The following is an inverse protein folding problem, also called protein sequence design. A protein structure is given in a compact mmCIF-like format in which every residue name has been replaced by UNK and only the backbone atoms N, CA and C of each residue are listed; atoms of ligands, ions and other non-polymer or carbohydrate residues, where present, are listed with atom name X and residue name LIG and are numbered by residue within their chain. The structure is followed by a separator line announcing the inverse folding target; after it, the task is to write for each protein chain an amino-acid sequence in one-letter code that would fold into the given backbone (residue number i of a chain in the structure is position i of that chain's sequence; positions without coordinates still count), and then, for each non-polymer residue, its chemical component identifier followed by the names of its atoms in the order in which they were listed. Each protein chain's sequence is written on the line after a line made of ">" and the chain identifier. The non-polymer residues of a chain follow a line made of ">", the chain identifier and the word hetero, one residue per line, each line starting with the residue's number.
data_IF_819496891955
#
_entry.id   IF_819496891955
#
_cell.length_a   1.000
_cell.length_b   1.000
_cell.length_c   1.000
_cell.angle_alpha   90.00
_cell.angle_beta   90.00
_cell.angle_gamma   90.00
#
_symmetry.space_group_name_H-M   'P 1'
#
loop_
_entity.id
_entity.type
_entity.pdbx_description
1 polymer ?
#
# COMPACT_ATOMS: atom_id res chain seq x y z
N UNK A 1 14.48 0.15 23.56
CA UNK A 1 14.07 -0.15 22.70
C UNK A 1 14.96 0.05 20.94
N UNK A 2 14.96 -0.79 20.49
CA UNK A 2 15.20 -0.65 19.20
C UNK A 2 14.32 -0.55 18.15
N UNK A 3 14.66 0.18 17.43
CA UNK A 3 13.62 0.49 16.10
C UNK A 3 14.38 -0.64 15.27
N UNK A 4 13.24 -1.55 14.25
CA UNK A 4 14.28 -2.27 13.18
C UNK A 4 12.92 -2.12 12.08
N UNK A 5 13.64 -1.56 10.82
CA UNK A 5 12.48 -1.09 9.98
C UNK A 5 12.53 -2.67 9.24
N UNK A 6 10.91 -2.38 8.95
CA UNK A 6 10.10 -3.47 8.49
C UNK A 6 10.60 -3.33 6.48
N UNK A 7 10.86 -4.66 6.09
CA UNK A 7 11.70 -4.89 5.03
C UNK A 7 10.66 -5.82 4.31
N UNK A 8 10.95 -5.17 2.67
CA UNK A 8 9.92 -6.45 1.46
C UNK A 8 11.13 -7.22 0.56
N UNK A 9 10.77 -8.27 0.62
CA UNK A 9 11.74 -9.09 -0.37
C UNK A 9 12.01 -8.63 -1.89
N UNK A 10 12.75 -8.18 -1.75
CA UNK A 10 13.07 -7.24 -3.41
C UNK A 10 13.21 -8.03 -4.63
N UNK A 11 13.68 -9.46 -4.12
CA UNK A 11 14.30 -9.98 -5.68
C UNK A 11 12.61 -10.99 -6.11
N UNK A 12 11.99 -11.03 -4.55
CA UNK A 12 10.62 -11.71 -4.77
C UNK A 12 9.65 -10.93 -5.82
N UNK A 13 9.90 -9.33 -5.63
CA UNK A 13 9.04 -8.25 -6.54
C UNK A 13 9.34 -8.04 -7.67
N UNK A 14 10.84 -8.35 -7.36
CA UNK A 14 11.13 -8.40 -9.29
C UNK A 14 11.26 -9.26 -9.64
N UNK A 15 11.19 -10.37 -9.23
CA UNK A 15 10.81 -11.61 -10.38
C UNK A 15 9.17 -12.12 -10.18
N UNK A 16 8.45 -11.11 -9.60
CA UNK A 16 6.74 -10.91 -10.14
C UNK A 16 7.01 -10.45 -11.63
N UNK A 17 7.45 -8.79 -11.14
CA UNK A 17 7.61 -7.72 -12.46
C UNK A 17 7.84 -8.77 -13.64
N UNK A 18 9.28 -9.39 -13.71
CA UNK A 18 9.73 -10.07 -14.68
C UNK A 18 8.82 -11.15 -15.39
N UNK A 19 8.17 -11.47 -14.19
CA UNK A 19 7.01 -13.04 -14.80
C UNK A 19 5.84 -12.81 -14.45
N UNK A 20 5.03 -11.23 -14.38
CA UNK A 20 3.94 -11.24 -15.35
C UNK A 20 3.55 -11.64 -16.58
N UNK A 21 2.28 -12.64 -16.42
CA UNK A 21 1.98 -12.74 -17.90
C UNK A 21 1.52 -11.03 -18.31
N UNK A 22 1.93 -11.08 -19.43
CA UNK A 22 1.69 -9.68 -20.34
C UNK A 22 0.26 -9.55 -20.44
N UNK A 23 -0.49 -8.24 -19.60
CA UNK A 23 -1.98 -7.60 -19.81
C UNK A 23 -2.54 -8.12 -21.07
N UNK A 24 -3.55 -9.15 -21.21
CA UNK A 24 -4.02 -9.82 -22.90
C UNK A 24 -4.33 -8.03 -22.93
N UNK A 25 -4.72 -7.87 -24.52
CA UNK A 25 -4.44 -6.75 -25.14
C UNK A 25 -6.73 -6.28 -24.66
N UNK A 26 -7.03 -5.83 -23.98
CA UNK A 26 -8.13 -5.17 -23.80
C UNK A 26 -8.81 -5.10 -21.90
N UNK A 27 -7.51 -5.89 -21.31
CA UNK A 27 -8.37 -5.50 -19.85
C UNK A 27 -7.51 -3.99 -19.50
N UNK A 28 -8.45 -3.14 -18.78
CA UNK A 28 -8.14 -1.56 -18.61
C UNK A 28 -7.26 -1.87 -17.67
N UNK A 29 -5.82 -0.71 -17.43
CA UNK A 29 -5.01 -1.03 -16.61
C UNK A 29 -5.66 -0.94 -15.41
N UNK A 30 -5.67 -1.61 -14.18
CA UNK A 30 -5.71 -1.13 -12.79
C UNK A 30 -5.32 0.46 -12.32
N UNK A 31 -6.04 1.34 -12.03
CA UNK A 31 -5.49 2.51 -11.80
C UNK A 31 -5.29 2.22 -10.26
N UNK A 32 -6.16 2.14 -9.10
CA UNK A 32 -5.72 2.23 -7.86
C UNK A 32 -6.19 0.76 -7.43
N UNK A 33 -5.17 0.43 -6.46
CA UNK A 33 -5.39 -0.73 -5.18
C UNK A 33 -5.25 -0.24 -4.19
N UNK A 34 -5.92 -1.10 -3.09
CA UNK A 34 -5.95 -0.86 -1.30
C UNK A 34 -6.30 -2.32 -0.96
N UNK A 35 -5.16 -2.55 0.09
CA UNK A 35 -4.97 -3.98 0.47
C UNK A 35 -5.31 -4.02 2.15
N UNK A 36 -5.67 -4.77 2.61
CA UNK A 36 -5.67 -4.87 3.96
C UNK A 36 -6.76 -5.46 4.84
N UNK A 37 -6.60 -5.83 5.67
CA UNK A 37 -7.31 -6.95 6.65
C UNK A 37 -8.35 -6.59 8.00
N UNK A 38 -7.52 -5.33 8.44
CA UNK A 38 -8.01 -4.88 9.81
C UNK A 38 -7.56 -3.04 9.97
N UNK A 39 -8.51 -3.00 10.52
CA UNK A 39 -8.64 -0.96 10.65
C UNK A 39 -8.21 -0.14 9.32
N UNK A 40 -9.06 -0.53 8.31
CA UNK A 40 -9.40 -0.11 7.52
C UNK A 40 -10.53 1.04 7.32
N UNK A 41 -10.18 2.36 6.92
CA UNK A 41 -11.27 3.71 6.68
C UNK A 41 -11.74 3.35 5.22
N UNK A 42 -12.33 1.80 4.94
CA UNK A 42 -13.19 1.83 3.48
C UNK A 42 -14.22 2.80 3.37
N UNK A 43 -14.91 3.32 4.67
CA UNK A 43 -16.23 4.91 4.57
C UNK A 43 -15.65 5.80 3.90
N UNK A 44 -14.39 6.54 4.62
CA UNK A 44 -13.92 7.92 4.07
C UNK A 44 -13.21 7.69 2.43
N UNK A 45 -12.36 6.48 2.12
CA UNK A 45 -11.88 5.83 0.80
C UNK A 45 -12.76 5.90 -0.26
N UNK A 46 -13.88 4.82 -0.29
CA UNK A 46 -14.78 5.07 -1.23
C UNK A 46 -15.69 6.04 -1.22
N UNK A 47 -16.16 6.36 -0.75
CA UNK A 47 -16.79 7.90 -0.59
C UNK A 47 -15.98 8.66 -1.70
N UNK A 48 -14.33 9.28 -1.55
CA UNK A 48 -13.81 9.58 -2.47
C UNK A 48 -13.79 8.91 -3.49
N UNK A 49 -13.78 7.34 -4.29
CA UNK A 49 -14.02 6.95 -4.70
C UNK A 49 -15.24 7.37 -5.54
N UNK A 50 -16.17 7.32 -5.38
CA UNK A 50 -17.39 7.37 -5.74
C UNK A 50 -17.76 8.81 -6.32
N UNK A 51 -17.44 9.84 -5.43
CA UNK A 51 -17.72 11.09 -6.25
C UNK A 51 -16.70 11.59 -7.12
N UNK A 52 -15.89 11.09 -7.66
CA UNK A 52 -14.47 11.22 -8.30
C UNK A 52 -14.82 10.11 -9.89
N UNK A 53 -15.17 8.78 -9.48
CA UNK A 53 -15.66 8.17 -10.70
C UNK A 53 -14.12 7.13 -10.62
N UNK A 54 -13.33 7.87 -10.46
CA UNK A 54 -11.92 7.16 -10.45
C UNK A 54 -11.60 5.63 -10.32
N UNK A 55 -11.24 4.63 -10.83
CA UNK A 55 -11.16 3.11 -10.83
C UNK A 55 -10.20 2.75 -9.64
N UNK A 56 -11.27 1.50 -9.12
CA UNK A 56 -10.04 0.94 -7.07
C UNK A 56 -10.71 -0.28 -7.22
N UNK A 57 -10.01 -1.01 -6.91
CA UNK A 57 -9.88 -2.33 -6.73
C UNK A 57 -9.78 -2.74 -4.94
N UNK A 58 -10.51 -3.23 -4.62
CA UNK A 58 -10.21 -3.13 -3.14
C UNK A 58 -10.10 -4.69 -2.44
N UNK A 59 -9.01 -5.31 -2.02
CA UNK A 59 -8.88 -6.28 -1.51
C UNK A 59 -8.55 -6.83 -0.10
N UNK A 60 -10.06 -6.94 0.11
CA UNK A 60 -10.15 -7.67 1.97
C UNK A 60 -10.43 -8.66 2.08
N UNK A 61 -10.87 -8.79 3.59
CA UNK A 61 -11.21 -9.84 4.19
C UNK A 61 -12.77 -9.76 4.36
N UNK A 62 -13.69 -10.79 4.30
CA UNK A 62 -15.17 -11.12 4.67
C UNK A 62 -15.64 -10.48 5.72
N UNK A 63 -15.10 -9.46 6.93
CA UNK A 63 -15.17 -9.36 8.05
C UNK A 63 -16.56 -8.61 7.62
N UNK A 64 -17.90 -9.00 9.05
CA UNK A 64 -19.35 -8.59 8.76
C UNK A 64 -19.45 -6.98 8.30
N UNK A 65 -17.88 -6.19 9.25
CA UNK A 65 -18.36 -4.71 9.75
C UNK A 65 -17.59 -4.22 7.55
N UNK A 66 -17.00 -4.61 7.28
CA UNK A 66 -16.71 -4.05 5.80
C UNK A 66 -17.80 -4.95 4.71
N UNK A 67 -18.16 -6.18 4.86
CA UNK A 67 -19.61 -6.17 4.31
C UNK A 67 -20.36 -5.49 4.23
N UNK A 68 -21.06 -5.13 4.72
CA UNK A 68 -22.38 -4.30 4.96
C UNK A 68 -22.29 -2.80 4.40
N UNK A 69 -20.98 -2.21 4.45
CA UNK A 69 -20.57 -1.29 4.13
C UNK A 69 -19.93 -1.29 2.57
N UNK A 70 -19.40 -2.78 1.67
CA UNK A 70 -18.88 -2.83 0.92
C UNK A 70 -19.93 -2.81 -0.37
N UNK A 71 -21.51 -3.13 0.08
CA UNK A 71 -22.27 -3.82 -0.69
C UNK A 71 -22.91 -2.19 -0.93
N UNK A 72 -22.89 -1.18 -0.29
CA UNK A 72 -23.20 -0.14 -0.32
C UNK A 72 -22.52 0.81 -1.65
N UNK A 73 -21.50 0.35 -1.97
CA UNK A 73 -21.04 0.77 -3.15
C UNK A 73 -20.58 -0.22 -4.54
N UNK A 74 -21.10 -1.61 -4.10
CA UNK A 74 -21.64 -2.23 -5.69
C UNK A 74 -22.12 -2.11 -6.91
N UNK A 75 -23.06 -1.10 -6.17
CA UNK A 75 -23.82 -0.44 -7.53
C UNK A 75 -22.69 1.00 -8.59
N UNK A 76 -21.38 1.12 -7.90
CA UNK A 76 -20.54 1.62 -8.78
C UNK A 76 -19.50 1.16 -9.49
N UNK A 77 -19.58 1.31 -10.80
CA UNK A 77 -18.82 0.76 -11.82
C UNK A 77 -17.03 0.60 -11.78
N UNK A 78 -17.16 1.74 -10.84
CA UNK A 78 -15.66 2.06 -10.99
C UNK A 78 -14.85 1.71 -9.50
N UNK A 79 -15.85 0.91 -8.67
CA UNK A 79 -15.58 0.15 -7.27
C UNK A 79 -15.56 -1.72 -7.67
N UNK A 80 -14.56 -1.97 -7.71
CA UNK A 80 -14.30 -3.37 -7.74
C UNK A 80 -13.95 -3.99 -6.17
N UNK A 81 -14.72 -4.77 -5.48
CA UNK A 81 -14.63 -5.37 -4.65
C UNK A 81 -14.02 -6.88 -4.33
N UNK A 82 -13.04 -7.44 -3.54
CA UNK A 82 -12.56 -8.98 -3.98
C UNK A 82 -12.29 -9.44 -2.38
N UNK A 83 -12.95 -10.45 -2.18
CA UNK A 83 -12.69 -10.73 -0.52
C UNK A 83 -11.23 -11.92 -0.95
N UNK A 84 -10.59 -11.57 -0.11
CA UNK A 84 -9.54 -12.30 -0.25
C UNK A 84 -9.20 -13.74 0.67
N UNK A 85 -10.35 -14.71 0.27
CA UNK A 85 -10.85 -16.25 1.12
C UNK A 85 -10.20 -17.05 0.30
N UNK A 86 -8.92 -17.59 0.44
CA UNK A 86 -8.41 -18.72 -0.42
C UNK A 86 -7.36 -17.39 -1.28
N UNK A 87 -6.85 -16.43 -1.30
CA UNK A 87 -5.63 -15.82 -2.20
C UNK A 87 -4.85 -15.88 -1.02
N UNK A 88 -4.11 -16.44 -2.10
CA UNK A 88 -2.50 -16.94 -1.45
C UNK A 88 -1.55 -15.07 -1.57
N UNK A 89 -0.81 -15.19 -0.71
CA UNK A 89 -0.11 -13.58 -0.88
C UNK A 89 0.63 -13.20 -2.18
N UNK A 90 0.69 -14.20 -2.67
CA UNK A 90 1.81 -13.67 -3.78
C UNK A 90 0.47 -13.81 -5.04
N UNK A 91 -0.66 -14.09 -4.92
CA UNK A 91 -1.75 -13.67 -5.55
C UNK A 91 -2.04 -12.36 -5.44
N UNK A 92 -2.24 -12.09 -4.23
CA UNK A 92 -2.43 -10.51 -3.87
C UNK A 92 -1.57 -9.94 -4.42
N UNK A 93 -0.05 -9.92 -4.23
CA UNK A 93 0.79 -9.17 -4.54
C UNK A 93 1.34 -9.25 -6.43
N UNK A 94 0.58 -10.06 -6.83
CA UNK A 94 0.45 -9.77 -8.50
C UNK A 94 -0.79 -8.52 -8.55
N UNK A 95 -1.71 -9.08 -7.75
CA UNK A 95 -2.96 -7.96 -8.28
C UNK A 95 -1.93 -6.37 -7.99
N UNK A 96 -1.07 -6.10 -6.49
CA UNK A 96 -0.77 -4.68 -6.62
C UNK A 96 0.11 -4.30 -7.70
N UNK A 97 0.97 -5.56 -7.89
CA UNK A 97 2.09 -5.25 -9.30
C UNK A 97 1.72 -4.82 -10.89
N UNK A 98 0.03 -5.02 -10.84
CA UNK A 98 -0.64 -4.42 -12.01
C UNK A 98 -1.52 -3.20 -11.70
N UNK A 99 -0.99 -2.72 -10.99
CA UNK A 99 -1.64 -1.53 -10.04
C UNK A 99 -0.86 -0.35 -10.58
N UNK A 100 -0.96 0.99 -10.58
CA UNK A 100 -0.61 1.82 -10.78
C UNK A 100 -0.16 2.78 -9.68
N UNK A 101 -0.93 2.80 -8.40
CA UNK A 101 -1.42 3.59 -7.72
C UNK A 101 -1.67 2.89 -6.39
N UNK A 102 -1.27 3.01 -5.06
CA UNK A 102 -1.78 2.20 -3.79
C UNK A 102 -2.28 3.29 -3.17
N UNK A 103 -3.23 2.60 -2.58
CA UNK A 103 -4.24 3.88 -1.81
C UNK A 103 -4.13 2.97 -0.14
N UNK A 104 -4.07 3.74 0.93
CA UNK A 104 -3.73 2.95 2.07
C UNK A 104 -4.73 3.44 3.18
N UNK A 105 -5.85 3.37 3.35
CA UNK A 105 -6.72 4.16 4.11
C UNK A 105 -6.15 3.35 5.40
N UNK A 106 -6.24 3.96 6.90
CA UNK A 106 -6.21 3.35 7.86
C UNK A 106 -6.91 4.55 8.90
N UNK A 107 -7.68 3.76 9.87
CA UNK A 107 -7.99 4.43 11.30
C UNK A 107 -6.85 4.34 12.36
N UNK A 108 -7.27 5.36 12.92
CA UNK A 108 -6.65 5.87 14.17
C UNK A 108 -6.44 4.82 15.11
N UNK A 109 -5.38 4.19 15.24
CA UNK A 109 -5.13 3.15 15.79
C UNK A 109 -4.06 2.75 16.76
N UNK A 110 -4.00 2.30 18.20
CA UNK A 110 -2.80 2.55 19.07
C UNK A 110 -1.53 1.77 18.63
N UNK A 111 -1.38 1.39 17.38
CA UNK A 111 0.40 0.42 16.74
C UNK A 111 -0.23 1.04 15.03
N UNK A 112 0.79 0.88 14.30
CA UNK A 112 1.37 0.92 13.36
C UNK A 112 0.50 -0.01 12.03
N UNK A 113 -0.21 0.76 11.32
CA UNK A 113 -1.54 -0.04 10.75
C UNK A 113 -0.87 0.59 8.97
N UNK A 114 -0.66 -0.76 8.33
CA UNK A 114 -0.60 -0.05 6.62
C UNK A 114 1.26 -0.31 6.22
N UNK A 115 1.48 -0.51 7.53
CA UNK A 115 3.52 -0.64 7.11
C UNK A 115 3.61 -1.63 5.79
N UNK A 116 2.84 -2.86 6.67
CA UNK A 116 3.27 -3.91 5.05
C UNK A 116 2.80 -3.65 3.75
N UNK A 117 1.83 -2.80 3.65
CA UNK A 117 1.34 -2.57 2.01
C UNK A 117 2.41 -1.76 1.44
N UNK A 118 2.36 -0.44 2.73
CA UNK A 118 3.46 0.53 1.99
C UNK A 118 4.79 -0.07 1.77
N UNK A 119 5.96 -0.54 2.24
CA UNK A 119 7.05 -1.29 2.20
C UNK A 119 6.74 -1.82 0.72
N UNK A 120 5.75 -2.77 0.67
CA UNK A 120 5.47 -3.77 -0.49
C UNK A 120 5.49 -2.59 -1.71
N UNK A 121 4.58 -1.45 -2.10
CA UNK A 121 4.21 -0.66 -2.75
C UNK A 121 6.07 0.37 -3.27
N UNK A 122 6.22 0.24 -1.77
CA UNK A 122 7.99 1.10 -2.83
C UNK A 122 8.54 -0.11 -3.22
N UNK A 123 8.21 -1.71 -2.77
CA UNK A 123 9.66 -2.49 -3.29
C UNK A 123 8.98 -2.49 -4.85
N UNK A 124 7.87 -2.65 -5.44
CA UNK A 124 7.19 -2.59 -6.46
C UNK A 124 7.54 -1.22 -7.26
N UNK A 125 7.97 -0.23 -6.72
CA UNK A 125 8.24 1.37 -7.36
C UNK A 125 6.84 1.87 -7.23
N UNK A 126 6.00 1.32 -7.15
CA UNK A 126 4.38 2.20 -6.80
C UNK A 126 4.06 3.02 -6.44
N UNK A 127 3.36 4.63 -6.29
CA UNK A 127 3.24 5.40 -5.84
C UNK A 127 1.93 5.05 -4.80
N UNK A 128 2.42 6.08 -3.60
CA UNK A 128 1.11 5.53 -2.72
C UNK A 128 0.56 7.06 -1.98
N UNK A 129 -1.14 6.62 -1.93
CA UNK A 129 -1.57 7.68 -0.56
C UNK A 129 -1.78 6.83 0.06
N UNK A 130 -1.94 8.09 1.01
CA UNK A 130 -1.77 6.97 2.78
C UNK A 130 -2.55 8.02 3.96
N UNK A 131 -3.09 8.14 4.60
CA UNK A 131 -3.59 8.28 5.71
C UNK A 131 -2.47 8.37 6.58
N UNK A 132 -2.37 9.78 6.83
CA UNK A 132 -0.97 10.35 7.75
C UNK A 132 -1.38 9.84 9.27
N UNK A 133 -0.54 8.56 9.37
CA UNK A 133 -0.33 7.76 10.72
C UNK A 133 0.80 8.40 11.33
N UNK A 134 0.96 9.01 12.67
CA UNK A 134 2.19 9.59 13.22
C UNK A 134 2.90 8.24 13.99
N UNK A 135 2.45 7.31 13.37
CA UNK A 135 3.48 6.08 14.16
C UNK A 135 4.34 5.55 12.99
N UNK A 136 3.63 5.92 11.72
CA UNK A 136 5.18 5.90 10.53
C UNK A 136 6.36 6.24 10.87
N UNK A 137 7.66 6.23 10.76
CA UNK A 137 8.75 6.69 11.28
C UNK A 137 9.37 7.29 9.74
N UNK A 138 8.97 6.72 8.96
CA UNK A 138 8.97 7.71 8.19
C UNK A 138 8.06 9.03 7.92
N UNK A 139 8.64 9.81 7.24
CA UNK A 139 7.31 11.06 6.33
C UNK A 139 7.51 10.91 4.71
N UNK A 140 6.34 10.31 3.98
CA UNK A 140 6.48 9.56 2.62
C UNK A 140 6.42 10.98 1.57
N UNK A 141 6.15 12.33 1.85
CA UNK A 141 5.75 13.24 1.37
C UNK A 141 7.35 13.88 1.26
N UNK A 142 8.04 13.94 3.03
CA UNK A 142 9.46 14.45 2.78
C UNK A 142 10.69 13.52 1.37
N UNK A 143 10.30 12.37 1.53
CA UNK A 143 10.79 10.84 0.62
C UNK A 143 10.54 11.37 -0.21
N UNK A 144 9.39 12.41 -0.76
CA UNK A 144 8.73 12.24 -2.08
C UNK A 144 8.42 11.07 -2.88
N UNK A 145 7.74 10.17 -1.93
CA UNK A 145 7.01 9.18 -2.29
C UNK A 145 5.55 8.61 -2.21
N UNK A 146 4.99 9.65 -2.41
CA UNK A 146 3.93 9.53 -1.65
C UNK A 146 3.29 10.77 -1.35
N UNK A 147 1.58 10.70 -1.07
CA UNK A 147 1.49 11.91 -0.71
C UNK A 147 0.18 11.72 0.63
N UNK A 148 0.12 12.04 1.58
CA UNK A 148 -0.41 11.81 2.80
C UNK A 148 -1.84 12.70 2.99
N UNK A 149 -3.37 12.36 3.15
CA UNK A 149 -4.46 12.38 3.74
C UNK A 149 -4.37 12.23 5.43
N UNK A 150 -5.22 12.96 6.06
CA UNK A 150 -5.77 12.85 7.37
C UNK A 150 -6.52 12.45 7.42
N UNK A 151 -6.85 11.60 8.70
CA UNK A 151 -7.97 11.14 9.03
C UNK A 151 -9.24 11.65 8.48
N UNK A 152 -10.54 10.72 8.16
CA UNK A 152 -11.69 11.00 7.91
C UNK A 152 -12.10 12.14 6.74
N UNK A 153 -10.95 12.32 6.31
CA UNK A 153 -11.01 13.43 5.26
C UNK A 153 -11.17 13.30 3.29
N UNK A 154 -12.83 13.16 3.21
CA UNK A 154 -13.04 12.56 2.10
C UNK A 154 -12.09 13.60 0.66
N UNK A 155 -12.37 14.87 0.97
CA UNK A 155 -11.47 16.26 0.28
C UNK A 155 -10.48 15.51 0.03
N UNK A 156 -9.58 15.43 0.79
CA UNK A 156 -7.82 15.12 0.50
C UNK A 156 -7.79 13.83 0.28
N UNK A 157 -8.59 12.67 0.36
CA UNK A 157 -8.43 12.19 -0.66
C UNK A 157 -8.81 12.20 -2.06
N UNK A 158 -10.26 12.88 -2.64
CA UNK A 158 -10.27 13.31 -3.64
C UNK A 158 -8.97 14.21 -4.17
N UNK A 159 -8.69 14.95 -3.79
CA UNK A 159 -7.66 16.04 -4.21
C UNK A 159 -6.08 14.83 -4.46
N UNK A 160 -5.57 13.79 -3.53
CA UNK A 160 -4.96 13.22 -3.40
C UNK A 160 -4.57 12.19 -4.80
N UNK A 161 -5.98 11.47 -4.59
CA UNK A 161 -6.26 10.31 -5.99
C UNK A 161 -6.59 10.78 -7.60
N UNK A 162 -6.84 12.21 -7.59
CA UNK A 162 -7.10 12.54 -8.61
C UNK A 162 -5.81 13.65 -9.26
N UNK A 163 -4.56 14.04 -8.07
CA UNK A 163 -3.76 14.68 -8.47
C UNK A 163 -2.91 13.54 -9.15
N UNK A 164 -2.63 12.16 -8.27
CA UNK A 164 -2.05 11.34 -9.16
C UNK A 164 -2.13 10.68 -10.43
N UNK A 165 -3.65 10.46 -10.94
CA UNK A 165 -4.56 10.17 -11.83
C UNK A 165 -4.01 10.96 -12.95
N UNK A 166 -3.76 12.38 -12.53
CA UNK A 166 -3.91 13.67 -13.86
C UNK A 166 -2.05 13.91 -14.23
N UNK A 167 -1.63 13.89 -12.66
CA UNK A 167 0.09 14.04 -12.70
C UNK A 167 1.01 12.80 -13.24
N UNK A 168 0.66 11.76 -14.54
CA UNK A 168 0.99 10.54 -14.35
C UNK A 168 3.37 10.54 -14.43
N UNK A 169 3.63 11.44 -14.66
CA UNK A 169 5.30 11.89 -14.71
C UNK A 169 5.86 11.68 -13.09
N UNK A 170 5.09 12.75 -12.01
CA UNK A 170 5.25 12.54 -10.63
C UNK A 170 4.76 11.78 -10.46
N UNK A 171 3.34 10.95 -10.14
CA UNK A 171 3.06 10.02 -9.63
C UNK A 171 4.60 8.80 -10.16
N UNK A 172 5.03 8.71 -11.46
CA UNK A 172 6.14 7.36 -12.01
C UNK A 172 7.49 8.19 -10.88
N UNK A 173 8.03 9.25 -10.63
CA UNK A 173 8.72 9.53 -10.08
C UNK A 173 8.66 9.59 -8.54
N UNK A 174 7.48 9.69 -7.63
CA UNK A 174 7.57 9.20 -6.86
C UNK A 174 7.33 7.61 -6.24
N UNK A 175 6.49 6.27 -7.89
CA UNK A 175 7.14 5.05 -7.37
C UNK A 175 8.40 4.66 -7.45
N UNK A 176 9.70 5.49 -8.35
CA UNK A 176 10.93 5.49 -8.20
C UNK A 176 11.91 5.92 -7.10
N UNK A 177 11.06 6.92 -6.57
CA UNK A 177 11.84 7.19 -5.26
C UNK A 177 11.43 6.47 -3.96
N UNK A 178 10.03 5.58 -4.15
CA UNK A 178 9.84 4.57 -3.24
C UNK A 178 10.89 3.27 -3.53
N UNK A 179 11.28 3.11 -4.70
CA UNK A 179 11.94 2.13 -4.95
C UNK A 179 13.52 2.15 -4.41
N UNK A 180 14.41 3.14 -4.82
CA UNK A 180 15.31 3.84 -4.36
C UNK A 180 15.00 3.52 -2.52
N UNK A 181 13.93 3.92 -2.16
CA UNK A 181 14.11 3.97 -0.14
C UNK A 181 14.06 2.31 -0.27
N UNK A 182 13.22 1.23 -0.70
CA UNK A 182 12.96 0.16 -0.18
C UNK A 182 14.50 -0.35 -0.31
N UNK A 183 15.40 -0.22 -1.55
CA UNK A 183 16.99 -0.57 -1.76
C UNK A 183 17.78 -0.29 -0.66
N UNK A 184 17.40 0.57 0.14
CA UNK A 184 18.16 1.27 0.78
C UNK A 184 17.75 0.94 1.98
N UNK A 185 16.64 1.12 2.47
CA UNK A 185 16.49 0.68 4.38
C UNK A 185 15.21 -0.52 4.53
N UNK A 186 14.42 -0.09 3.65
CA UNK A 186 12.94 -1.22 3.54
C UNK A 186 13.15 -2.49 3.00
N UNK A 187 13.84 -2.98 2.90
CA UNK A 187 14.39 -4.59 2.49
C UNK A 187 15.03 -5.64 3.29
N UNK A 188 14.60 -6.94 3.02
CA UNK A 188 14.80 -7.89 3.84
C UNK A 188 16.27 -8.50 4.44
N UNK A 189 17.05 -7.78 3.37
CA UNK A 189 18.96 -7.25 4.14
C UNK A 189 19.03 -6.97 5.19
N UNK A 190 18.26 -5.57 5.20
CA UNK A 190 18.67 -4.29 5.87
C UNK A 190 17.81 -4.78 7.18
N UNK A 191 16.19 -5.47 7.29
CA UNK A 191 16.13 -6.16 8.25
C UNK A 191 16.84 -6.93 9.09
N UNK A 192 17.24 -7.92 8.20
CA UNK A 192 17.70 -8.93 9.19
C UNK A 192 19.00 -8.68 9.67
N UNK A 193 20.11 -7.79 9.00
CA UNK A 193 21.10 -7.34 9.35
C UNK A 193 20.98 -6.34 10.68
N UNK A 194 19.75 -5.22 10.96
CA UNK A 194 19.34 -4.41 12.15
C UNK A 194 19.23 -5.65 13.14
N UNK A 195 18.24 -6.89 12.81
CA UNK A 195 18.11 -8.00 13.92
C UNK A 195 19.35 -8.41 14.57
N UNK A 196 20.02 -8.91 13.25
CA UNK A 196 21.23 -9.68 14.05
C UNK A 196 22.45 -9.03 14.57
N UNK A 197 22.41 -7.53 14.65
CA UNK A 197 22.82 -6.71 15.28
C UNK A 197 22.39 -6.23 16.98
N UNK A 198 21.09 -6.63 17.27
CA UNK A 198 20.58 -6.67 18.17
C UNK A 198 20.60 -8.06 19.07
N UNK A 199 20.36 -8.90 18.47
CA UNK A 199 20.57 -10.40 18.74
C UNK A 199 22.14 -10.44 19.36
N UNK A 200 23.06 -10.47 18.71
CA UNK A 200 24.75 -10.30 18.73
C UNK A 200 24.88 -9.46 20.15
N UNK A 201 24.25 -8.23 19.94
CA UNK A 201 24.31 -7.64 21.64
C UNK A 201 23.97 -8.01 22.56
N UNK A 202 22.82 -8.42 22.43
CA UNK A 202 21.99 -9.19 23.71
C UNK A 202 23.09 -10.47 24.00
N UNK A 203 23.27 -10.79 23.41
CA UNK A 203 23.87 -12.43 23.41
C UNK A 203 25.05 -12.27 24.15
N UNK A 204 25.89 -11.06 24.09
CA UNK A 204 27.06 -10.36 24.69
C UNK A 204 27.07 -9.97 26.42
N UNK A 205 25.34 -9.23 26.30
CA UNK A 205 25.29 -8.55 27.68
C UNK A 205 24.91 -9.72 28.34
N UNK A 206 24.22 -10.75 28.28
CA UNK A 206 23.42 -11.96 29.38
C UNK A 206 24.36 -13.24 29.06
N UNK A 207 25.25 -13.10 28.30
CA UNK A 207 26.23 -14.51 28.28
C UNK A 207 27.40 -14.22 29.01
#
# INVERSE_FOLDING_TARGET
>A
LHLIHWGADIDFYDYLRQHLPATGSGKQEKAFITTGKEHRDFATLLKAFAETGLPVEVFTTPDPEYQTLLKAYEAYSNIQVHFTVGILPHMLATEVCRSRFVVICCQDFPYTVGLTTLVEAFALGLPVVCTRNPKFEMDIEKEGVGIYVDYNDVEGWKQAITYLYTHPEEARQMGHNGRNLAEREFNLEHYTYELSVILKNMAKTYG
#
